data_IF_464269052750
#
_entry.id   IF_464269052750
#
_cell.length_a   1.000
_cell.length_b   1.000
_cell.length_c   1.000
_cell.angle_alpha   90.00
_cell.angle_beta   90.00
_cell.angle_gamma   90.00
#
_symmetry.space_group_name_H-M   'P 1'
#
loop_
_entity.id
_entity.type
_entity.pdbx_description
1 polymer ?
#
# COMPACT_ATOMS: atom_id res chain seq x y z
N UNK A 1 -17.26 -9.97 -21.76
CA UNK A 1 -17.12 -10.00 -23.09
C UNK A 1 -16.45 -10.21 -23.70
N UNK A 2 -15.41 -10.52 -24.37
CA UNK A 2 -14.45 -11.07 -25.58
C UNK A 2 -14.28 -12.13 -24.70
N UNK A 3 -13.58 -12.49 -23.68
CA UNK A 3 -13.57 -14.40 -23.08
C UNK A 3 -15.28 -14.65 -23.35
N UNK A 4 -16.49 -14.12 -23.02
CA UNK A 4 -17.41 -14.93 -23.22
C UNK A 4 -17.79 -15.28 -24.40
N UNK A 5 -18.04 -13.83 -25.59
CA UNK A 5 -17.86 -13.92 -27.30
C UNK A 5 -17.18 -15.26 -27.91
N UNK A 6 -15.56 -15.62 -27.21
CA UNK A 6 -15.45 -16.45 -27.60
C UNK A 6 -15.37 -17.97 -27.34
N UNK A 7 -15.68 -18.02 -26.60
CA UNK A 7 -16.68 -19.34 -25.66
C UNK A 7 -17.75 -19.91 -26.09
N UNK A 8 -18.40 -19.35 -26.75
CA UNK A 8 -20.37 -19.10 -28.00
C UNK A 8 -19.59 -18.71 -28.99
N UNK A 9 -18.26 -18.99 -29.74
CA UNK A 9 -18.10 -18.37 -31.33
C UNK A 9 -18.90 -19.49 -32.28
N UNK A 10 -19.35 -21.10 -31.65
CA UNK A 10 -19.68 -21.49 -32.19
C UNK A 10 -21.32 -21.16 -32.08
N UNK A 11 -22.04 -21.16 -31.22
CA UNK A 11 -23.58 -20.45 -31.02
C UNK A 11 -23.37 -19.24 -31.61
N UNK A 12 -22.67 -18.26 -31.17
CA UNK A 12 -23.09 -16.99 -32.14
C UNK A 12 -23.24 -17.34 -33.62
N UNK A 13 -22.50 -17.43 -34.08
CA UNK A 13 -22.29 -17.63 -35.83
C UNK A 13 -23.38 -18.54 -36.23
N UNK A 14 -23.91 -19.65 -35.38
CA UNK A 14 -24.81 -20.48 -35.90
C UNK A 14 -26.27 -19.65 -35.69
N UNK A 15 -26.49 -18.58 -34.43
CA UNK A 15 -27.58 -17.78 -34.33
C UNK A 15 -27.35 -16.03 -35.75
N UNK A 16 -26.18 -15.80 -36.04
CA UNK A 16 -26.01 -15.11 -37.29
C UNK A 16 -26.78 -15.74 -38.28
N UNK A 17 -26.62 -17.21 -38.75
CA UNK A 17 -26.94 -17.94 -39.93
C UNK A 17 -28.45 -17.71 -39.87
N UNK A 18 -28.82 -18.65 -38.78
CA UNK A 18 -30.49 -18.20 -38.16
C UNK A 18 -31.25 -17.25 -38.50
N UNK A 19 -30.34 -16.16 -38.29
CA UNK A 19 -31.20 -14.82 -38.05
C UNK A 19 -31.07 -13.79 -39.42
N UNK A 20 -30.00 -14.59 -40.46
CA UNK A 20 -29.67 -14.11 -40.90
C UNK A 20 -29.18 -12.10 -41.06
N UNK A 21 -28.23 -12.57 -39.72
CA UNK A 21 -27.44 -11.04 -39.64
C UNK A 21 -25.91 -11.48 -40.62
N UNK A 22 -24.83 -11.18 -40.48
CA UNK A 22 -23.34 -11.05 -40.45
C UNK A 22 -22.82 -11.79 -39.66
N UNK A 23 -22.50 -13.01 -39.80
CA UNK A 23 -21.43 -13.13 -38.90
C UNK A 23 -19.88 -12.89 -38.76
N UNK A 24 -19.36 -12.83 -38.02
CA UNK A 24 -18.17 -12.37 -37.80
C UNK A 24 -16.93 -13.87 -38.53
N UNK A 25 -16.08 -13.06 -39.69
CA UNK A 25 -15.20 -13.99 -40.21
C UNK A 25 -13.88 -14.83 -39.13
N UNK A 26 -13.37 -15.75 -40.18
CA UNK A 26 -12.32 -15.96 -39.12
C UNK A 26 -11.23 -15.16 -38.72
N UNK A 27 -10.64 -14.12 -39.90
CA UNK A 27 -10.24 -13.26 -39.57
C UNK A 27 -10.49 -12.35 -38.28
N UNK A 28 -12.09 -12.23 -37.92
CA UNK A 28 -12.23 -11.09 -37.28
C UNK A 28 -12.13 -12.33 -35.55
N UNK A 29 -12.59 -13.49 -35.82
CA UNK A 29 -12.60 -14.49 -35.18
C UNK A 29 -11.03 -14.22 -34.47
N UNK A 30 -9.80 -14.49 -35.01
CA UNK A 30 -8.58 -14.36 -34.48
C UNK A 30 -7.96 -13.22 -34.28
N UNK A 31 -8.65 -12.03 -34.80
CA UNK A 31 -8.30 -10.84 -34.01
C UNK A 31 -8.56 -10.41 -32.65
N UNK A 32 -9.71 -11.11 -32.20
CA UNK A 32 -10.58 -10.88 -31.17
C UNK A 32 -9.98 -12.40 -29.92
N UNK A 33 -9.37 -13.22 -30.50
CA UNK A 33 -8.40 -14.02 -29.79
C UNK A 33 -7.28 -13.14 -29.34
N UNK A 34 -6.36 -12.93 -30.70
CA UNK A 34 -5.02 -11.64 -30.29
C UNK A 34 -5.73 -10.87 -28.87
N UNK A 35 -6.83 -9.97 -29.48
CA UNK A 35 -6.58 -9.08 -28.70
C UNK A 35 -7.74 -9.67 -27.33
N UNK A 36 -8.10 -10.80 -26.97
CA UNK A 36 -8.56 -11.06 -25.42
C UNK A 36 -6.81 -11.71 -24.40
N UNK A 37 -5.97 -12.06 -25.96
CA UNK A 37 -4.87 -12.39 -24.71
C UNK A 37 -4.25 -11.36 -24.01
N UNK A 38 -3.85 -10.45 -25.08
CA UNK A 38 -3.23 -8.82 -24.96
C UNK A 38 -4.11 -8.14 -23.65
N UNK A 39 -5.33 -8.09 -23.87
CA UNK A 39 -5.99 -7.41 -22.42
C UNK A 39 -5.96 -8.22 -20.73
N UNK A 40 -6.10 -9.89 -21.37
CA UNK A 40 -5.98 -10.66 -20.24
C UNK A 40 -4.90 -10.14 -19.25
N UNK A 41 -3.38 -9.61 -19.89
CA UNK A 41 -2.49 -10.12 -19.02
C UNK A 41 -2.93 -8.27 -18.00
N UNK A 42 -3.41 -7.78 -18.31
CA UNK A 42 -3.99 -6.41 -17.51
C UNK A 42 -5.26 -6.46 -17.22
N UNK A 43 -6.01 -7.35 -16.93
CA UNK A 43 -6.79 -8.10 -16.40
C UNK A 43 -6.58 -9.01 -15.28
N UNK A 44 -5.37 -9.57 -15.28
CA UNK A 44 -4.82 -9.97 -14.06
C UNK A 44 -4.49 -9.76 -13.01
N UNK A 45 -3.38 -8.39 -13.69
CA UNK A 45 -2.84 -7.43 -12.51
C UNK A 45 -4.09 -6.76 -12.19
N UNK A 46 -5.14 -6.22 -12.82
CA UNK A 46 -5.87 -5.89 -12.14
C UNK A 46 -7.01 -6.17 -11.15
N UNK A 47 -6.85 -7.77 -11.29
CA UNK A 47 -7.49 -8.46 -10.31
C UNK A 47 -6.39 -8.57 -9.05
N UNK A 48 -5.16 -9.04 -9.45
CA UNK A 48 -4.25 -8.96 -7.86
C UNK A 48 -3.61 -7.61 -7.16
N UNK A 49 -4.52 -6.29 -7.71
CA UNK A 49 -4.36 -4.95 -6.85
C UNK A 49 -5.57 -4.70 -7.03
N UNK A 50 -7.02 -5.56 -6.91
CA UNK A 50 -8.04 -5.32 -6.50
C UNK A 50 -8.35 -5.92 -5.49
N UNK A 51 -7.43 -6.85 -4.65
CA UNK A 51 -7.83 -7.70 -3.50
C UNK A 51 -8.17 -6.92 -2.52
N UNK A 52 -9.14 -7.02 -1.90
CA UNK A 52 -9.91 -6.13 -0.28
C UNK A 52 -9.18 -7.20 0.51
N UNK A 53 -8.52 -7.97 0.93
CA UNK A 53 -8.62 -8.71 2.18
C UNK A 53 -6.54 -7.78 2.66
N UNK A 54 -6.03 -7.68 1.63
CA UNK A 54 -4.53 -7.01 1.68
C UNK A 54 -4.17 -6.07 1.47
N UNK A 55 -3.15 -5.47 2.09
CA UNK A 55 -2.48 -3.68 1.70
C UNK A 55 -2.16 -3.78 0.31
N UNK A 56 -2.28 -2.78 -0.51
CA UNK A 56 -2.21 -2.80 -1.56
C UNK A 56 -1.37 -1.71 -2.07
N UNK A 57 -1.58 -0.35 -0.78
CA UNK A 57 -0.42 0.71 -1.52
C UNK A 57 1.05 0.10 -1.87
N UNK A 58 1.79 -0.40 -0.79
CA UNK A 58 3.06 -0.93 -1.05
C UNK A 58 3.12 -1.47 -2.48
N UNK A 59 2.15 -1.96 -3.12
CA UNK A 59 2.64 -2.67 -4.61
C UNK A 59 2.29 -1.90 -5.61
N UNK A 60 2.17 -0.62 -5.38
CA UNK A 60 1.74 0.49 -6.26
C UNK A 60 2.49 0.27 -7.94
N UNK A 61 3.86 0.45 -7.19
CA UNK A 61 5.16 0.44 -8.26
C UNK A 61 5.73 -1.15 -8.83
N UNK A 62 5.36 -1.87 -8.50
CA UNK A 62 5.47 -3.23 -9.05
C UNK A 62 4.31 -3.60 -9.91
N UNK A 63 3.26 -2.63 -9.82
CA UNK A 63 1.70 -2.69 -10.66
C UNK A 63 2.07 -2.08 -11.61
N UNK A 64 2.63 -0.57 -11.32
CA UNK A 64 2.86 0.35 -12.51
C UNK A 64 4.37 -0.17 -13.22
N UNK A 65 5.06 -1.27 -12.92
CA UNK A 65 6.54 -1.51 -13.85
C UNK A 65 5.84 -2.89 -14.31
N UNK A 66 4.72 -3.57 -13.62
CA UNK A 66 4.37 -4.88 -14.31
C UNK A 66 3.24 -4.70 -15.84
N UNK A 67 2.75 -3.13 -15.52
CA UNK A 67 1.76 -2.84 -16.11
C UNK A 67 2.84 -2.30 -18.01
N UNK A 68 4.10 -1.34 -17.22
CA UNK A 68 4.74 -0.91 -18.47
C UNK A 68 5.66 -1.92 -19.12
N UNK A 69 6.11 -3.15 -18.78
CA UNK A 69 6.45 -4.15 -19.43
C UNK A 69 5.85 -5.06 -20.27
N UNK A 70 4.64 -5.18 -20.09
CA UNK A 70 3.28 -5.83 -20.86
C UNK A 70 3.51 -4.52 -21.69
N UNK A 71 2.94 -3.24 -21.67
CA UNK A 71 3.17 -2.64 -22.69
C UNK A 71 4.24 -2.38 -23.72
N UNK A 72 5.35 -2.82 -23.24
CA UNK A 72 6.73 -2.88 -24.17
C UNK A 72 7.31 -3.59 -24.30
N UNK A 73 6.24 -5.23 -24.57
CA UNK A 73 6.77 -6.34 -24.75
C UNK A 73 6.43 -6.14 -26.47
N UNK A 74 7.83 -6.67 -27.05
CA UNK A 74 8.07 -6.80 -28.43
C UNK A 74 7.75 -7.60 -29.20
N UNK A 75 6.64 -8.54 -28.35
CA UNK A 75 6.05 -9.87 -29.15
C UNK A 75 4.53 -8.77 -29.98
N UNK A 76 4.15 -7.87 -29.28
CA UNK A 76 3.02 -6.79 -29.71
C UNK A 76 3.28 -6.63 -31.39
N UNK A 77 4.54 -6.34 -31.96
CA UNK A 77 5.11 -5.88 -33.33
C UNK A 77 4.84 -7.10 -34.20
N UNK A 78 4.50 -7.93 -34.21
CA UNK A 78 3.66 -8.75 -35.23
C UNK A 78 2.64 -8.34 -35.83
N UNK A 79 2.00 -8.07 -34.74
CA UNK A 79 0.35 -7.79 -34.91
C UNK A 79 0.05 -6.68 -35.14
N UNK A 80 -0.18 -5.76 -35.97
CA UNK A 80 -0.56 -4.28 -36.28
C UNK A 80 -1.54 -3.92 -35.40
N UNK A 81 -2.65 -4.47 -35.69
CA UNK A 81 -3.10 -4.24 -34.37
C UNK A 81 -3.46 -3.98 -32.83
N UNK A 82 -2.27 -4.96 -32.26
CA UNK A 82 -1.77 -5.22 -31.16
C UNK A 82 -1.02 -4.17 -31.13
N UNK A 83 -0.17 -4.27 -31.89
CA UNK A 83 0.77 -2.88 -31.87
C UNK A 83 0.41 -1.62 -31.31
N UNK A 84 -1.15 -0.65 -32.33
CA UNK A 84 -1.36 0.36 -32.17
C UNK A 84 -2.11 -0.14 -31.18
N UNK A 85 -2.64 -0.47 -30.65
CA UNK A 85 -3.04 -0.83 -29.07
C UNK A 85 -2.08 -0.74 -27.59
N UNK A 86 -0.89 -1.48 -28.25
CA UNK A 86 0.11 -1.13 -27.10
C UNK A 86 0.30 0.30 -27.26
N UNK A 87 0.53 1.24 -28.21
CA UNK A 87 1.20 2.32 -28.34
C UNK A 87 0.09 3.24 -27.90
N UNK A 88 -0.99 3.35 -28.36
CA UNK A 88 -2.26 3.95 -27.75
C UNK A 88 -2.48 3.81 -25.90
N UNK A 89 -2.09 2.51 -25.64
CA UNK A 89 -2.53 2.52 -24.19
C UNK A 89 -1.18 3.04 -23.34
N UNK A 90 -0.61 3.01 -23.97
CA UNK A 90 1.29 3.55 -23.23
C UNK A 90 1.44 5.30 -22.93
N UNK A 91 0.45 5.40 -24.71
CA UNK A 91 0.57 7.11 -24.10
C UNK A 91 -0.28 7.77 -23.01
N UNK A 92 -1.49 7.15 -22.93
CA UNK A 92 -2.55 7.45 -21.63
C UNK A 92 -1.59 6.71 -20.30
N UNK A 93 -0.72 5.28 -20.27
CA UNK A 93 0.01 5.21 -19.48
C UNK A 93 1.01 6.19 -19.18
N UNK A 94 1.74 6.99 -19.90
CA UNK A 94 2.84 7.93 -19.56
C UNK A 94 1.97 8.95 -19.26
N UNK A 95 0.88 9.56 -19.42
CA UNK A 95 -0.03 10.52 -18.90
C UNK A 95 -0.21 10.20 -17.50
N UNK A 96 -0.42 9.16 -17.27
CA UNK A 96 -1.18 9.04 -16.31
C UNK A 96 -0.34 8.83 -14.84
N UNK A 97 1.01 7.93 -15.16
CA UNK A 97 1.85 7.80 -14.07
C UNK A 97 3.45 7.91 -14.62
N UNK A 98 3.43 9.04 -15.40
CA UNK A 98 4.99 9.51 -15.79
C UNK A 98 5.45 10.35 -13.99
N UNK A 99 4.55 10.84 -13.30
CA UNK A 99 4.67 11.01 -11.95
C UNK A 99 4.24 10.23 -11.14
N UNK A 100 4.87 9.56 -10.35
CA UNK A 100 4.61 8.35 -8.84
C UNK A 100 4.00 9.43 -8.10
N UNK A 101 2.98 8.82 -7.43
CA UNK A 101 2.56 9.74 -6.03
C UNK A 101 3.13 9.25 -4.82
N UNK A 102 3.56 10.74 -4.15
CA UNK A 102 4.39 10.56 -3.32
C UNK A 102 3.85 9.92 -1.78
N UNK A 103 2.46 9.65 -1.84
CA UNK A 103 2.03 8.77 -0.66
C UNK A 103 2.25 7.70 -0.90
N UNK A 104 1.99 7.25 -2.31
CA UNK A 104 2.25 5.38 -2.62
C UNK A 104 3.82 5.39 -2.70
N UNK A 105 4.84 6.00 -3.24
CA UNK A 105 5.91 6.15 -2.82
C UNK A 105 6.54 5.62 -1.29
N UNK A 106 5.87 6.26 -0.74
CA UNK A 106 6.01 6.60 1.31
C UNK A 106 5.90 4.97 2.16
N UNK A 107 4.20 4.51 1.18
CA UNK A 107 3.97 3.05 1.39
C UNK A 107 4.56 2.32 0.93
N UNK A 108 5.45 2.33 -0.39
CA UNK A 108 6.80 1.26 -0.71
C UNK A 108 7.90 1.35 0.14
N UNK A 109 8.25 2.30 0.78
CA UNK A 109 9.04 2.45 1.29
C UNK A 109 9.05 1.76 2.63
N UNK A 110 8.06 1.87 3.09
CA UNK A 110 7.51 0.93 4.45
C UNK A 110 7.21 -0.33 4.07
N UNK A 111 7.27 -0.95 2.98
CA UNK A 111 7.68 -2.16 2.79
C UNK A 111 9.01 -2.68 3.36
N UNK A 112 9.32 -3.52 4.34
CA UNK A 112 10.56 -3.68 4.63
C UNK A 112 11.14 -4.65 3.89
N UNK A 113 10.71 -5.41 2.69
CA UNK A 113 10.93 -6.03 1.68
C UNK A 113 11.43 -5.38 0.67
N UNK A 114 10.83 -4.08 0.62
CA UNK A 114 11.36 -3.65 -1.14
C UNK A 114 11.94 -2.13 -0.22
N UNK A 115 11.76 -1.33 0.51
CA UNK A 115 12.52 -0.16 1.22
C UNK A 115 13.22 0.79 -0.30
N UNK A 116 14.29 1.57 -0.02
CA UNK A 116 15.07 2.26 -0.68
C UNK A 116 15.83 1.72 -1.87
N UNK A 117 15.92 0.70 -1.96
CA UNK A 117 16.54 -0.56 -3.07
C UNK A 117 15.58 -0.65 -4.35
N UNK A 118 13.81 -0.93 -3.73
CA UNK A 118 12.90 -1.03 -4.84
C UNK A 118 12.80 0.14 -5.56
N UNK A 119 12.78 1.20 -4.77
CA UNK A 119 12.46 2.42 -5.63
C UNK A 119 13.20 3.03 -6.11
N UNK A 120 14.80 2.75 -6.15
CA UNK A 120 16.40 3.29 -6.89
C UNK A 120 15.92 2.38 -8.52
N UNK A 121 15.83 1.19 -8.08
CA UNK A 121 15.26 0.16 -9.27
C UNK A 121 14.28 1.29 -9.74
N UNK A 122 13.21 1.54 -9.39
CA UNK A 122 12.15 1.79 -9.84
C UNK A 122 11.98 3.12 -10.85
N UNK A 123 13.08 3.95 -10.22
CA UNK A 123 13.74 5.51 -10.80
C UNK A 123 14.53 4.85 -12.05
N UNK A 124 15.37 4.10 -11.87
CA UNK A 124 16.30 4.03 -12.59
C UNK A 124 15.77 2.86 -13.51
N UNK A 125 14.63 2.17 -13.64
CA UNK A 125 13.85 1.58 -15.12
C UNK A 125 13.56 2.59 -15.70
N UNK A 126 12.86 3.39 -15.25
CA UNK A 126 11.98 5.09 -16.06
C UNK A 126 13.36 5.89 -16.11
N UNK A 127 14.45 5.92 -16.33
CA UNK A 127 15.45 6.58 -16.62
C UNK A 127 16.18 8.06 -16.10
N UNK A 128 15.00 8.11 -14.83
CA UNK A 128 14.33 9.16 -13.70
C UNK A 128 16.11 9.46 -13.33
N UNK A 129 16.53 10.85 -12.51
CA UNK A 129 17.63 11.34 -11.75
C UNK A 129 17.29 10.50 -10.47
N UNK A 130 17.57 9.30 -10.35
CA UNK A 130 17.05 8.76 -8.91
C UNK A 130 18.21 9.37 -7.28
N UNK A 131 19.04 10.02 -7.87
CA UNK A 131 19.52 10.88 -6.37
C UNK A 131 18.57 11.93 -5.98
N UNK A 132 17.67 12.62 -7.21
CA UNK A 132 16.96 13.90 -6.86
C UNK A 132 15.65 12.79 -6.20
N UNK A 133 15.44 12.16 -7.24
CA UNK A 133 13.93 12.09 -6.80
C UNK A 133 14.02 11.09 -5.13
N UNK A 134 14.64 9.75 -4.66
CA UNK A 134 15.45 9.89 -3.52
C UNK A 134 15.64 10.95 -2.51
N UNK A 135 16.46 12.55 -2.84
CA UNK A 135 15.82 13.22 -2.22
C UNK A 135 14.90 13.99 -1.91
N UNK A 136 13.91 14.61 -2.51
CA UNK A 136 12.51 14.83 -2.28
C UNK A 136 11.90 13.52 -1.92
N UNK A 137 11.76 12.15 -2.05
CA UNK A 137 11.24 11.59 -1.30
C UNK A 137 11.24 11.71 0.42
N UNK A 138 12.71 11.32 0.45
CA UNK A 138 13.41 11.49 2.11
C UNK A 138 12.80 12.61 2.97
N UNK A 139 12.64 13.74 2.13
CA UNK A 139 12.04 15.36 2.49
C UNK A 139 10.87 14.34 3.20
N UNK A 140 10.01 14.24 2.31
CA UNK A 140 8.46 14.16 2.81
C UNK A 140 8.73 12.49 3.64
N UNK A 141 9.01 11.83 3.44
CA UNK A 141 9.11 11.12 4.34
C UNK A 141 9.15 11.45 6.18
N UNK A 142 10.52 12.02 6.20
CA UNK A 142 11.24 12.88 7.16
C UNK A 142 9.58 13.98 7.86
N UNK A 143 9.36 14.63 6.96
CA UNK A 143 8.05 15.18 7.37
C UNK A 143 7.03 14.60 8.02
N UNK A 144 5.90 13.45 7.20
CA UNK A 144 4.94 12.77 7.84
C UNK A 144 5.90 12.16 8.85
N UNK A 145 6.72 11.59 9.60
CA UNK A 145 7.56 11.19 10.18
C UNK A 145 7.37 12.02 11.50
N UNK A 146 8.01 13.59 11.41
CA UNK A 146 7.77 14.37 12.71
C UNK A 146 6.39 14.70 12.89
N UNK A 147 5.78 14.58 11.95
CA UNK A 147 4.02 14.65 12.48
C UNK A 147 3.56 13.27 13.37
N UNK A 148 4.16 12.15 12.86
CA UNK A 148 3.35 10.91 13.50
C UNK A 148 4.23 11.44 15.28
N UNK A 149 5.54 11.59 15.24
CA UNK A 149 6.42 11.70 16.03
C UNK A 149 5.63 13.11 17.57
N UNK A 150 4.93 13.84 16.89
CA UNK A 150 4.22 14.81 17.06
C UNK A 150 3.28 14.65 18.17
N UNK A 151 2.29 13.24 16.83
CA UNK A 151 0.80 13.19 17.74
C UNK A 151 1.47 11.93 18.47
N UNK A 152 2.27 11.48 19.04
CA UNK A 152 2.91 10.13 20.12
C UNK A 152 2.83 11.01 21.31
N UNK A 153 4.08 12.31 20.95
CA UNK A 153 4.40 13.05 22.14
C UNK A 153 3.06 13.37 22.94
N UNK A 154 2.15 14.15 21.86
CA UNK A 154 0.75 14.90 22.64
C UNK A 154 0.22 13.88 23.25
N UNK A 155 -0.33 12.87 22.68
CA UNK A 155 -0.99 11.86 23.32
C UNK A 155 -0.37 11.08 24.54
N UNK A 156 0.89 10.96 24.88
CA UNK A 156 1.40 11.22 25.89
C UNK A 156 1.67 11.78 27.21
N UNK A 157 1.03 12.96 26.74
CA UNK A 157 1.29 14.28 27.81
C UNK A 157 -0.33 14.29 28.40
N UNK A 158 -1.35 13.49 28.09
CA UNK A 158 -2.90 13.17 28.68
C UNK A 158 -2.25 13.28 30.29
N UNK A 159 -1.35 13.97 31.29
CA UNK A 159 -1.74 13.36 32.69
C UNK A 159 -2.59 14.12 33.30
N UNK A 160 -3.37 12.46 33.16
CA UNK A 160 -4.44 13.01 34.84
C UNK A 160 -3.62 12.91 35.77
N UNK A 161 -4.00 13.69 36.69
CA UNK A 161 -3.16 14.24 37.80
C UNK A 161 -3.58 13.09 38.80
N UNK A 162 -3.45 12.22 39.06
CA UNK A 162 -3.55 10.75 39.96
C UNK A 162 -2.91 11.89 41.09
N UNK A 163 -3.49 12.27 41.69
CA UNK A 163 -3.31 12.67 43.49
C UNK A 163 -2.55 11.95 44.57
N UNK A 164 -1.33 10.91 43.77
CA UNK A 164 -1.25 10.32 45.04
C UNK A 164 -0.02 10.53 45.44
N UNK A 165 0.32 10.64 47.18
CA UNK A 165 1.31 10.37 47.67
C UNK A 165 2.28 9.47 47.71
N UNK A 166 3.55 9.63 48.64
CA UNK A 166 4.72 8.95 48.69
C UNK A 166 4.47 7.78 49.76
N UNK A 167 3.49 7.09 50.12
CA UNK A 167 3.72 5.61 50.78
C UNK A 167 4.79 4.56 49.96
N UNK A 168 5.60 4.96 51.08
CA UNK A 168 6.59 3.81 50.91
C UNK A 168 6.21 2.61 51.76
N UNK A 169 6.06 1.77 50.68
CA UNK A 169 5.65 0.28 51.10
C UNK A 169 6.68 -0.87 49.83
N UNK A 170 7.83 -1.64 50.25
CA UNK A 170 8.56 -2.46 49.25
C UNK A 170 8.11 -3.96 49.85
N UNK A 171 7.40 -4.14 48.63
CA UNK A 171 7.31 -6.11 48.09
C UNK A 171 7.46 -5.93 46.61
N UNK A 172 9.03 -6.59 46.57
CA UNK A 172 9.62 -6.71 45.08
C UNK A 172 9.52 -8.32 45.22
N UNK A 173 8.49 -9.25 45.24
CA UNK A 173 8.70 -10.64 44.92
C UNK A 173 9.11 -10.77 42.93
N UNK A 174 10.22 -10.55 42.77
CA UNK A 174 10.98 -10.79 41.35
C UNK A 174 11.93 -11.92 41.46
N UNK A 175 11.10 -13.18 40.72
CA UNK A 175 12.33 -13.83 40.57
C UNK A 175 13.65 -13.90 39.62
N UNK A 176 14.77 -13.09 40.09
CA UNK A 176 15.56 -12.59 39.21
C UNK A 176 16.82 -13.58 39.35
N UNK A 177 17.92 -14.32 39.01
CA UNK A 177 18.77 -15.42 39.07
C UNK A 177 19.76 -15.18 40.05
N UNK A 178 20.05 -13.76 40.66
CA UNK A 178 21.10 -13.47 41.28
C UNK A 178 20.55 -13.07 42.62
N UNK A 179 19.37 -13.30 43.12
CA UNK A 179 19.40 -13.30 44.71
C UNK A 179 19.10 -11.73 45.08
N UNK A 180 19.08 -11.48 46.80
CA UNK A 180 18.97 -10.54 47.00
C UNK A 180 20.42 -9.95 47.28
N UNK A 181 21.42 -9.70 46.50
CA UNK A 181 22.75 -9.07 46.73
C UNK A 181 22.33 -7.60 46.53
N UNK A 182 23.16 -7.38 47.87
CA UNK A 182 23.20 -5.33 48.00
C UNK A 182 23.85 -4.81 46.88
N UNK A 183 24.39 -5.10 45.92
CA UNK A 183 25.49 -4.41 44.91
C UNK A 183 24.32 -4.40 43.94
N UNK A 184 23.34 -5.20 43.71
CA UNK A 184 22.49 -5.15 42.39
C UNK A 184 22.17 -3.49 41.91
N UNK A 185 21.14 -3.14 42.86
CA UNK A 185 20.78 -1.67 42.61
C UNK A 185 22.03 -0.41 42.30
N UNK A 186 23.42 -0.96 43.05
CA UNK A 186 24.56 0.08 42.43
C UNK A 186 24.98 -0.27 41.59
N UNK A 187 24.98 -1.44 40.90
CA UNK A 187 25.92 -1.57 39.24
C UNK A 187 24.49 -1.29 38.80
N UNK A 188 23.68 -1.39 38.62
CA UNK A 188 22.36 -1.29 37.69
C UNK A 188 22.85 0.36 37.32
N UNK A 189 22.27 1.32 38.80
CA UNK A 189 22.57 2.45 39.06
C UNK A 189 23.67 3.17 38.37
N UNK A 190 24.69 2.78 38.61
CA UNK A 190 26.34 2.77 37.88
C UNK A 190 26.21 2.73 36.46
N UNK A 191 25.67 1.79 35.93
CA UNK A 191 25.32 0.73 34.62
C UNK A 191 24.33 2.27 34.09
N UNK A 192 23.77 2.77 34.54
CA UNK A 192 22.33 3.49 34.07
C UNK A 192 23.19 5.39 33.59
N UNK A 193 23.95 5.33 35.32
CA UNK A 193 24.97 6.97 34.69
C UNK A 193 25.41 6.55 33.50
N UNK A 194 26.39 5.34 33.77
CA UNK A 194 27.50 5.26 32.53
C UNK A 194 27.37 5.45 30.97
N UNK A 195 25.49 4.50 30.91
CA UNK A 195 25.18 4.66 29.76
C UNK A 195 24.54 6.14 29.58
N UNK A 196 24.21 7.04 30.23
CA UNK A 196 23.53 8.09 29.69
C UNK A 196 24.95 9.49 29.73
N UNK A 197 26.03 8.97 30.28
CA UNK A 197 27.09 9.86 29.97
C UNK A 197 27.75 9.43 28.63
N UNK A 198 27.09 8.48 27.76
CA UNK A 198 27.91 7.48 26.86
C UNK A 198 27.19 8.37 25.38
N UNK A 199 24.85 8.60 25.93
CA UNK A 199 25.13 9.06 24.71
C UNK A 199 25.17 10.20 24.01
N UNK A 200 25.67 11.43 24.49
CA UNK A 200 26.06 12.56 24.34
C UNK A 200 26.61 12.61 23.03
N UNK A 201 27.48 11.55 22.54
CA UNK A 201 28.21 11.73 21.77
C UNK A 201 27.88 11.10 20.24
N UNK A 202 26.75 10.58 20.29
CA UNK A 202 26.05 9.38 18.63
C UNK A 202 25.23 10.59 18.26
N UNK A 203 25.10 11.22 16.87
CA UNK A 203 24.17 11.74 16.77
C UNK A 203 22.76 11.23 16.75
N UNK A 204 21.52 11.59 17.32
CA UNK A 204 20.41 11.25 17.52
C UNK A 204 19.60 10.53 16.35
N UNK A 205 20.18 9.22 15.73
CA UNK A 205 19.51 8.58 14.16
C UNK A 205 18.56 8.73 14.70
N UNK A 206 17.56 8.82 14.52
CA UNK A 206 15.94 8.91 14.26
C UNK A 206 16.07 7.27 13.93
N UNK A 207 14.49 6.92 14.46
CA UNK A 207 13.96 5.31 14.30
C UNK A 207 13.65 5.40 12.70
N UNK A 208 13.55 6.50 12.04
CA UNK A 208 13.52 6.18 10.35
C UNK A 208 14.49 6.40 10.17
N UNK A 209 15.51 6.41 10.27
CA UNK A 209 17.13 6.85 10.11
C UNK A 209 17.48 5.29 9.93
N UNK A 210 17.62 4.79 11.28
CA UNK A 210 17.17 3.40 11.46
C UNK A 210 16.80 2.53 10.87
N UNK A 211 15.48 2.84 10.53
CA UNK A 211 14.83 1.83 9.22
C UNK A 211 15.87 1.69 8.35
N UNK A 212 16.00 3.17 7.96
CA UNK A 212 16.44 3.17 6.31
C UNK A 212 17.76 3.02 6.20
N UNK A 213 18.25 3.00 7.24
CA UNK A 213 20.19 2.19 7.22
C UNK A 213 20.17 0.47 7.01
N UNK A 214 18.99 -0.05 7.88
CA UNK A 214 19.00 -1.50 7.99
C UNK A 214 18.81 -2.16 6.51
N UNK A 215 19.50 -3.61 6.61
CA UNK A 215 18.93 -3.78 5.41
C UNK A 215 17.60 -4.41 4.87
N UNK A 216 17.37 -4.48 3.94
CA UNK A 216 15.54 -5.39 3.34
C UNK A 216 15.78 -6.64 3.51
N UNK A 217 14.40 -6.90 4.38
CA UNK A 217 14.39 -8.10 4.47
C UNK A 217 14.21 -9.06 3.26
N UNK A 218 15.17 -9.95 3.35
CA UNK A 218 14.93 -11.16 1.60
C UNK A 218 13.67 -12.10 2.07
N UNK A 219 12.74 -11.95 0.87
CA UNK A 219 11.34 -13.05 0.99
C UNK A 219 11.71 -13.84 0.05
N UNK A 220 11.93 -14.89 0.41
CA UNK A 220 11.73 -15.80 -0.56
C UNK A 220 10.59 -16.43 -2.11
N UNK A 221 10.49 -16.51 -3.01
CA UNK A 221 9.25 -16.29 -4.04
C UNK A 221 7.94 -17.32 -3.35
N UNK A 222 8.38 -18.18 -2.91
CA UNK A 222 7.41 -19.15 -2.42
C UNK A 222 6.81 -18.88 -0.96
N UNK A 223 7.40 -17.71 -0.21
CA UNK A 223 6.88 -17.20 1.10
C UNK A 223 6.09 -16.05 0.77
N UNK A 224 4.67 -16.40 1.62
CA UNK A 224 3.86 -15.14 1.78
C UNK A 224 4.63 -14.08 3.03
N UNK A 225 4.86 -13.07 2.25
CA UNK A 225 5.21 -11.94 3.26
C UNK A 225 3.88 -10.86 4.09
N UNK A 226 3.92 -10.90 4.96
CA UNK A 226 2.86 -9.77 5.34
C UNK A 226 3.17 -8.73 6.12
N UNK A 227 3.48 -7.92 5.25
CA UNK A 227 4.09 -6.29 5.63
C UNK A 227 3.39 -5.90 7.05
N UNK A 228 1.34 -6.33 7.40
CA UNK A 228 1.15 -5.38 8.13
C UNK A 228 1.82 -6.71 10.09
N UNK A 229 1.86 -7.55 9.61
CA UNK A 229 2.58 -8.91 10.52
C UNK A 229 3.47 -8.09 11.06
N UNK A 230 4.60 -8.15 9.98
CA UNK A 230 5.71 -7.52 10.21
C UNK A 230 6.08 -6.35 11.29
N UNK A 231 5.01 -5.44 10.80
CA UNK A 231 5.27 -3.75 11.89
C UNK A 231 4.50 -4.33 12.96
N UNK A 232 3.95 -5.25 13.07
CA UNK A 232 2.91 -5.32 14.12
C UNK A 232 4.14 -6.36 15.25
N UNK A 233 5.02 -6.74 15.08
CA UNK A 233 5.78 -7.56 15.43
C UNK A 233 7.49 -6.40 15.68
N UNK A 234 7.38 -5.78 14.87
CA UNK A 234 8.17 -4.72 15.53
C UNK A 234 7.95 -3.33 15.95
N UNK A 235 6.80 -3.01 16.20
CA UNK A 235 6.14 -2.13 16.76
C UNK A 235 7.28 -1.38 18.11
N UNK A 236 7.51 -2.09 18.75
CA UNK A 236 8.19 -2.44 20.23
C UNK A 236 9.94 -1.33 19.71
N UNK A 237 10.15 -1.99 18.44
CA UNK A 237 11.53 -1.22 17.81
C UNK A 237 11.55 -0.07 16.96
N UNK A 238 10.19 0.05 16.54
CA UNK A 238 10.15 1.02 15.61
C UNK A 238 8.69 1.53 15.79
N UNK A 239 8.38 2.16 17.14
CA UNK A 239 6.98 2.89 17.92
C UNK A 239 5.76 3.40 17.12
N UNK A 240 6.74 5.08 16.30
CA UNK A 240 6.66 6.12 15.26
C UNK A 240 6.11 5.18 13.96
N UNK A 241 7.38 4.92 13.31
CA UNK A 241 6.91 4.30 11.97
C UNK A 241 6.02 2.61 12.08
N UNK A 242 5.40 2.47 12.48
CA UNK A 242 4.54 1.28 12.87
C UNK A 242 3.30 1.82 12.82
N UNK A 243 3.25 2.95 13.40
CA UNK A 243 1.98 3.84 13.20
C UNK A 243 1.72 4.68 12.09
N UNK A 244 2.74 5.16 11.44
CA UNK A 244 2.62 5.49 10.34
C UNK A 244 2.59 4.65 9.06
N UNK A 245 3.35 3.38 9.16
CA UNK A 245 2.89 2.35 8.44
C UNK A 245 1.76 1.42 8.56
N UNK A 246 0.88 1.39 9.50
CA UNK A 246 -0.28 0.96 9.79
C UNK A 246 -0.98 2.01 8.71
N UNK A 247 -1.04 3.37 8.80
CA UNK A 247 -1.56 4.29 8.22
C UNK A 247 -1.65 4.47 6.42
N UNK A 248 -0.34 4.30 6.34
CA UNK A 248 -0.20 4.41 4.51
C UNK A 248 -0.54 3.16 4.26
N UNK A 249 0.04 2.28 4.62
CA UNK A 249 -0.32 0.39 3.77
C UNK A 249 -1.57 0.73 4.26
N UNK A 250 -2.65 1.02 4.51
CA UNK A 250 -4.29 1.20 5.01
C UNK A 250 -5.11 1.67 3.19
N UNK A 251 -4.27 2.22 3.08
CA UNK A 251 -4.41 3.03 1.50
C UNK A 251 -4.89 1.71 0.51
N UNK A 252 -5.93 1.87 -0.46
CA UNK A 252 -6.48 1.18 -1.09
C UNK A 252 -6.04 1.62 -2.55
N UNK A 253 -5.15 1.04 -3.19
CA UNK A 253 -4.58 1.53 -4.78
C UNK A 253 -5.99 1.60 -5.56
N UNK A 254 -6.80 1.27 -5.72
CA UNK A 254 -8.22 1.08 -6.17
C UNK A 254 -9.44 1.28 -5.37
N UNK A 255 -10.37 1.91 -6.01
CA UNK A 255 -11.51 2.26 -5.62
C UNK A 255 -12.92 1.10 -5.79
N UNK A 256 -12.07 -0.13 -6.29
CA UNK A 256 -12.77 -1.10 -6.77
C UNK A 256 -12.79 -2.26 -5.85
N UNK A 257 -12.21 -2.07 -4.78
CA UNK A 257 -12.70 -2.87 -3.52
C UNK A 257 -13.96 -1.91 -2.94
N UNK A 258 -14.42 -0.44 -2.70
CA UNK A 258 -15.44 0.46 -2.39
C UNK A 258 -16.72 -0.14 -3.04
N UNK A 259 -16.34 -0.02 -4.47
CA UNK A 259 -17.39 -0.44 -5.62
C UNK A 259 -17.99 -1.73 -5.50
N UNK A 260 -17.10 -2.70 -5.62
CA UNK A 260 -17.34 -4.51 -5.02
C UNK A 260 -18.11 -4.18 -3.92
N UNK A 261 -18.12 -3.85 -2.84
CA UNK A 261 -18.74 -3.50 -1.43
C UNK A 261 -20.30 -2.75 -1.46
N UNK A 262 -20.21 -1.86 -2.30
CA UNK A 262 -21.79 -0.83 -2.61
C UNK A 262 -22.20 -1.67 -3.87
N UNK A 263 -21.84 -2.60 -4.40
CA UNK A 263 -22.53 -3.70 -5.82
C UNK A 263 -22.89 -4.54 -4.91
N UNK A 264 -22.47 -5.68 -3.76
CA UNK A 264 -23.01 -6.15 -3.29
C UNK A 264 -24.07 -6.03 -2.00
N UNK A 265 -23.97 -4.84 -1.06
CA UNK A 265 -24.54 -4.17 -0.71
C UNK A 265 -26.34 -3.63 -1.28
N UNK A 266 -26.12 -3.18 -2.58
CA UNK A 266 -26.90 -3.51 -3.72
C UNK A 266 -28.07 -4.43 -4.15
N UNK A 267 -27.07 -5.43 -4.10
CA UNK A 267 -27.81 -6.78 -4.58
C UNK A 267 -28.89 -6.87 -3.12
N UNK A 268 -28.67 -6.38 -1.78
CA UNK A 268 -28.88 -7.29 -0.24
C UNK A 268 -29.63 -6.10 0.13
N UNK A 269 -29.54 -4.83 -0.52
CA UNK A 269 -30.80 -4.10 -0.13
C UNK A 269 -31.84 -3.78 -0.94
N UNK A 270 -32.31 -4.13 -2.22
CA UNK A 270 -32.93 -3.80 -3.11
C UNK A 270 -33.03 -2.49 -3.51
N UNK A 271 -34.21 -2.45 -4.61
CA UNK A 271 -33.85 -1.16 -5.52
C UNK A 271 -34.85 -0.41 -5.13
N UNK A 272 -35.88 -0.15 -4.06
CA UNK A 272 -37.02 0.46 -3.54
C UNK A 272 -36.67 1.04 -2.46
N UNK A 273 -34.86 1.09 -1.49
CA UNK A 273 -35.24 2.46 -0.56
C UNK A 273 -33.93 3.03 -0.56
N UNK A 274 -33.66 4.29 -1.33
CA UNK A 274 -32.61 4.94 -1.12
C UNK A 274 -32.88 5.99 -1.42
N UNK A 275 -34.29 6.57 -0.99
CA UNK A 275 -33.69 8.22 -1.02
C UNK A 275 -33.56 8.79 0.34
N UNK A 276 -32.29 9.04 0.66
CA UNK A 276 -31.92 9.80 1.77
C UNK A 276 -32.15 10.53 1.77
N UNK A 277 -33.69 10.98 2.48
CA UNK A 277 -34.02 12.56 3.12
C UNK A 277 -32.90 12.78 4.65
N UNK A 278 -32.18 13.80 3.79
CA UNK A 278 -31.57 14.51 4.96
C UNK A 278 -32.37 14.93 6.58
N UNK A 279 -32.82 13.76 7.12
CA UNK A 279 -32.49 14.69 9.26
C UNK A 279 -31.64 13.19 9.96
N UNK A 280 -31.20 14.12 10.13
CA UNK A 280 -30.51 13.65 11.56
C UNK A 280 -29.99 12.16 12.09
N UNK A 281 -28.83 12.00 12.29
CA UNK A 281 -28.28 10.91 13.43
C UNK A 281 -27.56 9.77 12.55
N UNK A 282 -26.46 9.60 12.02
CA UNK A 282 -26.07 7.85 12.34
C UNK A 282 -25.11 8.23 13.02
N UNK A 283 -25.10 6.79 13.48
CA UNK A 283 -23.86 6.94 15.07
C UNK A 283 -22.57 6.51 14.38
N UNK A 284 -21.23 7.02 15.42
CA UNK A 284 -19.86 7.13 15.10
C UNK A 284 -19.68 5.75 14.67
N UNK A 285 -19.15 5.79 13.19
CA UNK A 285 -17.46 4.96 12.89
C UNK A 285 -17.07 5.22 11.80
N UNK A 286 -16.14 5.83 11.91
CA UNK A 286 -15.35 7.08 10.72
C UNK A 286 -14.61 5.97 10.55
N UNK A 287 -14.54 5.83 9.44
CA UNK A 287 -13.22 4.77 8.31
C UNK A 287 -13.30 5.90 7.34
N UNK A 288 -11.88 6.89 7.98
CA UNK A 288 -11.51 7.62 6.65
C UNK A 288 -11.05 6.69 5.95
N UNK A 289 -11.51 6.54 4.50
CA UNK A 289 -10.90 5.97 3.57
C UNK A 289 -10.48 7.03 2.40
N UNK A 290 -9.35 7.66 2.84
CA UNK A 290 -8.41 8.04 1.89
C UNK A 290 -8.25 7.06 0.46
N UNK A 291 -8.91 7.05 -0.71
CA UNK A 291 -8.82 6.38 -1.94
C UNK A 291 -7.76 7.07 -2.89
N UNK A 292 -6.71 6.71 -3.53
CA UNK A 292 -6.10 7.30 -4.40
C UNK A 292 -6.47 6.86 -5.36
N UNK A 293 -7.00 7.67 -6.59
CA UNK A 293 -7.56 6.98 -7.81
C UNK A 293 -6.29 7.10 -8.74
N UNK A 294 -6.73 6.20 -9.94
CA UNK A 294 -5.60 6.30 -10.95
C UNK A 294 -5.01 7.82 -11.59
N UNK A 295 -6.48 8.79 -11.24
CA UNK A 295 -5.56 10.24 -11.51
C UNK A 295 -5.08 11.08 -10.71
N UNK A 296 -4.81 10.46 -9.44
CA UNK A 296 -3.33 11.29 -8.71
C UNK A 296 -4.19 11.81 -7.66
N UNK A 297 -5.58 12.21 -7.43
CA UNK A 297 -6.53 13.15 -7.10
C UNK A 297 -6.41 12.05 -5.40
N UNK A 298 -6.33 12.92 -4.08
CA UNK A 298 -6.57 12.03 -2.80
C UNK A 298 -7.44 13.26 -2.80
N UNK A 299 -9.16 12.50 -2.33
CA UNK A 299 -10.12 12.81 -2.16
C UNK A 299 -10.19 12.82 -0.60
N UNK A 300 -10.24 13.66 -0.09
CA UNK A 300 -10.40 13.56 1.81
C UNK A 300 -11.82 13.88 1.88
N UNK A 301 -12.69 12.77 2.14
CA UNK A 301 -14.30 13.06 2.70
C UNK A 301 -14.01 13.69 3.69
N UNK A 302 -14.43 15.14 3.53
CA UNK A 302 -14.20 15.93 5.20
C UNK A 302 -15.91 15.70 5.52
N UNK A 303 -15.59 15.12 6.98
CA UNK A 303 -16.58 15.43 7.64
C UNK A 303 -17.28 16.63 8.21
N UNK A 304 -18.51 16.50 7.53
CA UNK A 304 -19.67 17.96 8.36
C UNK A 304 -21.04 16.67 8.39
#
# INVERSE_FOLDING_TARGET
MLNESLKYKAALNRFAEEHHYQAPSEDEWSKAEALHGFLQEFSDATKAFSADRHPTAHLYLKMVLAIRYVLLDERWNSDELLNALADSMYEKFEKYWSKPNIVLLIAAVLDPSMKTDYLKFYFHTFGAQVDVEMRELRRYLRRYYREYERIVRSSSHVVIPTNEQPTSESNANSMSPLGPLCGKRRVEDAFAQFASQNSDSRSEKTELDAYLDDPRVIVRKEEAFNVIAWWKKNSDAYPILSLMARDFLAIPVSTVSSESAFSAAGRILGKDRLVVRSSHSVPHAGTLCAVVTAAGKCYYCNPF
#
